data_IF_290746077680
#
_entry.id   IF_290746077680
#
_cell.length_a   1.000
_cell.length_b   1.000
_cell.length_c   1.000
_cell.angle_alpha   90.00
_cell.angle_beta   90.00
_cell.angle_gamma   90.00
#
_symmetry.space_group_name_H-M   'P 1'
#
loop_
_entity.id
_entity.type
_entity.pdbx_description
1 polymer ?
#
# COMPACT_ATOMS: atom_id res chain seq x y z
N UNK A 1 2.10 11.71 5.10
CA UNK A 1 2.32 12.79 5.14
C UNK A 1 3.06 13.14 3.41
N UNK A 2 3.80 12.47 2.65
CA UNK A 2 4.25 12.88 1.33
C UNK A 2 2.99 13.52 0.38
N UNK A 3 2.21 12.64 0.15
CA UNK A 3 0.52 13.03 -0.40
C UNK A 3 0.30 14.78 -0.10
N UNK A 4 -0.23 14.69 0.65
CA UNK A 4 -0.57 16.29 0.51
C UNK A 4 0.59 17.46 0.61
N UNK A 5 1.80 17.10 0.69
CA UNK A 5 3.19 18.36 0.60
C UNK A 5 2.98 18.42 -0.89
N UNK A 6 3.45 16.65 -1.65
CA UNK A 6 3.18 16.91 -2.97
C UNK A 6 2.19 17.39 -4.06
N UNK A 7 0.79 17.33 -3.25
CA UNK A 7 -0.44 18.11 -4.12
C UNK A 7 -0.28 19.55 -4.22
N UNK A 8 0.20 20.28 -2.74
CA UNK A 8 0.24 21.54 -2.46
C UNK A 8 1.28 22.04 -3.24
N UNK A 9 2.61 21.48 -3.29
CA UNK A 9 3.82 21.82 -4.49
C UNK A 9 3.28 21.69 -6.22
N UNK A 10 3.08 20.30 -6.64
CA UNK A 10 2.15 20.50 -7.67
C UNK A 10 1.57 21.75 -8.54
N UNK A 11 0.53 21.67 -7.39
CA UNK A 11 -0.99 22.49 -7.78
C UNK A 11 -0.60 23.98 -7.16
N UNK A 12 0.23 24.47 -6.42
CA UNK A 12 0.05 26.13 -6.45
C UNK A 12 1.98 26.53 -6.56
N UNK A 13 2.76 25.74 -6.34
CA UNK A 13 3.99 25.96 -6.94
C UNK A 13 4.26 25.76 -8.67
N UNK A 14 4.27 24.72 -8.67
CA UNK A 14 4.60 24.57 -10.19
C UNK A 14 2.86 24.95 -11.27
N UNK A 15 1.75 24.56 -10.78
CA UNK A 15 0.68 25.06 -11.00
C UNK A 15 0.39 24.18 -11.99
N UNK A 16 0.70 23.04 -11.88
CA UNK A 16 -0.23 21.80 -12.30
C UNK A 16 -1.36 21.64 -12.51
N UNK A 17 -1.83 20.68 -13.64
CA UNK A 17 -3.55 21.06 -13.30
C UNK A 17 -4.14 19.86 -12.32
N UNK A 18 -5.13 19.70 -11.79
CA UNK A 18 -5.83 18.76 -10.53
C UNK A 18 -5.58 17.23 -10.39
N UNK A 19 -5.83 17.22 -11.87
CA UNK A 19 -5.83 15.77 -12.40
C UNK A 19 -3.87 15.43 -12.14
N UNK A 20 -2.99 16.19 -12.78
CA UNK A 20 -1.66 15.81 -12.68
C UNK A 20 -1.24 15.80 -11.45
N UNK A 21 -1.73 16.87 -10.54
CA UNK A 21 -1.15 17.28 -9.17
C UNK A 21 -1.57 16.03 -8.56
N UNK A 22 -2.82 15.49 -8.48
CA UNK A 22 -3.26 14.10 -7.94
C UNK A 22 -2.64 13.01 -7.95
N UNK A 23 -2.48 12.68 -9.71
CA UNK A 23 -1.25 11.38 -9.77
C UNK A 23 0.11 11.31 -9.62
N UNK A 24 0.59 12.67 -9.09
CA UNK A 24 1.88 12.97 -9.08
C UNK A 24 1.73 13.06 -7.43
N UNK A 25 0.96 13.42 -6.44
CA UNK A 25 1.28 12.82 -5.13
C UNK A 25 0.71 11.59 -4.74
N UNK A 26 0.07 10.99 -5.72
CA UNK A 26 -0.32 9.64 -5.40
C UNK A 26 1.33 8.66 -5.84
N UNK A 27 2.05 9.30 -6.59
CA UNK A 27 3.27 8.50 -6.67
C UNK A 27 4.55 8.70 -5.58
N UNK A 28 4.22 9.88 -4.49
CA UNK A 28 5.22 9.86 -3.63
C UNK A 28 4.56 8.97 -2.21
N UNK A 29 3.65 8.35 -2.45
CA UNK A 29 3.13 7.49 -1.57
C UNK A 29 3.65 6.24 -1.30
N UNK A 30 4.36 5.80 -2.66
CA UNK A 30 4.88 4.37 -3.15
C UNK A 30 6.03 4.22 -2.14
N UNK A 31 6.59 3.22 -1.08
CA UNK A 31 7.61 3.02 -0.44
C UNK A 31 8.24 1.68 -0.34
N UNK A 32 9.77 1.72 -0.67
CA UNK A 32 10.02 0.68 -0.69
C UNK A 32 10.73 -0.43 0.43
N UNK A 33 10.30 -0.98 0.89
CA UNK A 33 10.24 -1.90 2.27
C UNK A 33 11.47 -2.76 2.06
N UNK A 34 11.09 -3.52 0.95
CA UNK A 34 12.01 -4.53 0.65
C UNK A 34 13.89 -3.88 0.98
N UNK A 35 13.85 -3.04 0.19
CA UNK A 35 15.38 -2.19 0.71
C UNK A 35 15.69 -2.08 2.44
N UNK A 36 14.71 -1.62 2.53
CA UNK A 36 15.10 -1.73 4.14
C UNK A 36 15.21 -2.75 5.22
N UNK A 37 14.25 -3.62 4.47
CA UNK A 37 14.58 -4.99 5.14
C UNK A 37 16.01 -5.73 4.88
N UNK A 38 16.15 -5.55 3.87
CA UNK A 38 17.40 -6.06 3.34
C UNK A 38 18.37 -5.60 4.26
N UNK A 39 18.88 -4.36 4.19
CA UNK A 39 19.53 -3.57 4.80
C UNK A 39 19.30 -3.79 6.33
N UNK A 40 18.58 -4.15 7.15
CA UNK A 40 18.42 -4.50 8.65
C UNK A 40 18.78 -6.01 8.68
N UNK A 41 18.62 -7.03 7.94
CA UNK A 41 19.49 -8.09 7.83
C UNK A 41 20.67 -8.26 7.66
N UNK A 42 21.28 -7.28 6.26
CA UNK A 42 22.80 -7.00 6.36
C UNK A 42 23.16 -6.75 8.01
N UNK A 43 22.44 -5.83 8.56
CA UNK A 43 22.74 -5.53 10.01
C UNK A 43 22.78 -6.23 10.95
N UNK A 44 22.14 -7.64 10.60
CA UNK A 44 21.56 -8.22 12.09
C UNK A 44 20.59 -7.83 12.74
N UNK A 45 19.81 -6.79 12.14
CA UNK A 45 18.47 -6.62 13.37
C UNK A 45 17.11 -6.69 12.89
N UNK A 46 16.96 -7.34 11.88
CA UNK A 46 15.39 -7.64 11.43
C UNK A 46 14.65 -8.26 12.14
N UNK A 47 15.40 -9.16 13.23
CA UNK A 47 14.70 -10.08 14.32
C UNK A 47 14.37 -9.14 15.72
N UNK A 48 14.67 -8.16 16.00
CA UNK A 48 14.44 -7.23 16.56
C UNK A 48 13.02 -6.85 16.94
N UNK A 49 12.84 -5.50 18.39
CA UNK A 49 11.83 -5.64 18.33
C UNK A 49 11.38 -4.22 17.15
N UNK A 50 12.48 -3.45 16.82
CA UNK A 50 12.09 -2.35 15.87
C UNK A 50 12.30 -2.71 14.84
N UNK A 51 13.07 -4.02 13.99
CA UNK A 51 12.97 -4.69 12.80
C UNK A 51 11.72 -5.05 12.68
N UNK A 52 10.87 -5.77 13.55
CA UNK A 52 9.80 -6.53 13.17
C UNK A 52 8.30 -5.62 13.41
N UNK A 53 8.60 -3.99 13.91
CA UNK A 53 7.83 -2.78 14.32
C UNK A 53 7.77 -2.65 12.71
N UNK A 54 9.26 -2.29 12.42
CA UNK A 54 8.93 -1.79 10.67
C UNK A 54 8.69 -2.29 9.68
N UNK A 55 8.35 -3.65 10.07
CA UNK A 55 8.17 -4.43 8.86
C UNK A 55 6.59 -4.52 9.33
N UNK A 56 6.24 -4.73 10.40
CA UNK A 56 4.58 -4.74 10.64
C UNK A 56 4.23 -3.34 10.02
N UNK A 57 4.82 -2.29 10.47
CA UNK A 57 4.37 -1.09 10.03
C UNK A 57 4.10 -0.83 8.15
N UNK A 58 5.08 -1.59 7.48
CA UNK A 58 5.46 -1.19 6.32
C UNK A 58 4.25 -2.17 5.56
N UNK A 59 3.29 -2.98 6.03
CA UNK A 59 2.23 -3.79 5.24
C UNK A 59 0.76 -3.22 6.02
N UNK A 60 1.09 -2.07 6.58
CA UNK A 60 0.02 -1.33 6.84
C UNK A 60 -0.07 -0.24 5.71
N UNK A 61 0.84 0.85 5.59
CA UNK A 61 0.86 1.15 4.90
C UNK A 61 1.01 1.02 2.97
N UNK A 62 0.82 -0.21 2.73
CA UNK A 62 0.71 -0.65 1.41
C UNK A 62 -0.77 -0.21 1.41
N UNK A 63 -1.69 -1.09 2.53
CA UNK A 63 -3.10 -0.99 2.38
C UNK A 63 -3.44 0.57 2.07
N UNK A 64 -3.33 1.02 3.33
CA UNK A 64 -3.12 2.89 2.62
C UNK A 64 -2.95 3.42 1.83
N UNK A 65 -2.19 3.15 1.02
CA UNK A 65 -1.33 3.26 -0.51
C UNK A 65 -2.44 3.05 -1.23
N UNK A 66 -2.84 1.64 -1.20
CA UNK A 66 -3.73 1.29 -2.75
C UNK A 66 -5.20 1.83 -2.44
N UNK A 67 -5.87 2.16 -1.12
CA UNK A 67 -6.69 3.08 -1.03
C UNK A 67 -6.67 4.49 -1.33
N UNK A 68 -5.80 4.89 -1.07
CA UNK A 68 -5.57 6.73 -1.73
C UNK A 68 -5.28 6.26 -3.45
N UNK A 69 -4.63 5.17 -3.68
CA UNK A 69 -5.04 5.41 -5.74
C UNK A 69 -6.01 5.02 -5.93
N UNK A 70 -6.97 4.05 -5.31
CA UNK A 70 -8.04 3.94 -5.77
C UNK A 70 -9.23 5.30 -5.43
N UNK A 71 -8.93 6.07 -4.49
CA UNK A 71 -9.71 7.04 -4.23
C UNK A 71 -9.51 8.18 -5.12
N UNK A 72 -7.80 8.32 -5.67
CA UNK A 72 -7.91 9.55 -6.20
C UNK A 72 -7.96 8.76 -8.13
N UNK A 73 -7.68 7.79 -8.29
CA UNK A 73 -8.27 7.52 -9.92
C UNK A 73 -10.16 7.50 -9.93
N UNK A 74 -10.37 7.42 -8.76
CA UNK A 74 -11.95 7.27 -8.88
C UNK A 74 -12.04 8.94 -9.00
N UNK A 75 -11.78 9.68 -8.17
CA UNK A 75 -11.73 11.37 -8.38
C UNK A 75 -11.96 11.84 -9.80
N UNK A 76 -10.68 11.32 -10.25
CA UNK A 76 -10.18 11.53 -12.03
C UNK A 76 -11.53 11.09 -12.55
N UNK A 77 -11.65 9.58 -12.76
CA UNK A 77 -12.81 9.29 -13.62
C UNK A 77 -13.59 9.90 -13.24
N UNK A 78 -13.77 10.17 -12.25
CA UNK A 78 -16.00 10.35 -11.95
C UNK A 78 -16.27 11.96 -11.80
N UNK A 79 -15.04 12.54 -11.16
CA UNK A 79 -14.74 14.16 -11.06
C UNK A 79 -15.68 14.50 -9.41
N UNK A 80 -16.61 14.15 -9.48
CA UNK A 80 -17.06 14.29 -7.83
C UNK A 80 -18.05 13.18 -7.43
N UNK A 81 -17.25 12.29 -6.60
CA UNK A 81 -17.61 11.28 -6.06
C UNK A 81 -18.55 12.03 -4.36
N UNK A 82 -19.68 11.59 -4.87
CA UNK A 82 -20.57 11.26 -3.38
C UNK A 82 -19.74 10.37 -2.28
N UNK A 83 -19.71 11.27 -1.41
CA UNK A 83 -19.32 10.61 0.02
C UNK A 83 -19.31 9.13 -0.03
N UNK A 84 -20.41 8.93 -0.49
CA UNK A 84 -21.21 7.66 -0.35
C UNK A 84 -20.34 6.65 -0.73
N UNK A 85 -19.86 6.87 -2.22
CA UNK A 85 -19.19 6.17 -3.30
C UNK A 85 -18.01 5.83 -2.71
N UNK A 86 -17.08 6.96 -2.19
CA UNK A 86 -15.53 6.83 -1.40
C UNK A 86 -15.72 5.68 -0.40
N UNK A 87 -16.69 6.07 0.43
CA UNK A 87 -16.60 5.13 1.79
C UNK A 87 -17.12 3.65 1.34
N UNK A 88 -18.18 3.29 -0.08
CA UNK A 88 -18.45 2.13 -0.58
C UNK A 88 -17.06 1.80 -1.13
N UNK A 89 -16.41 2.41 -2.06
CA UNK A 89 -15.14 1.70 -2.29
C UNK A 89 -14.21 1.30 -1.60
N UNK A 90 -13.94 2.24 -0.60
CA UNK A 90 -12.83 1.76 0.81
C UNK A 90 -13.24 0.66 1.25
N UNK A 91 -14.31 0.56 1.49
CA UNK A 91 -15.18 -0.72 2.32
C UNK A 91 -14.46 -2.00 1.29
N UNK A 92 -14.68 -1.68 0.49
CA UNK A 92 -15.10 -2.82 -0.80
C UNK A 92 -13.28 -3.49 -1.12
N UNK A 93 -12.67 -2.53 -1.27
CA UNK A 93 -11.42 -2.92 -1.70
C UNK A 93 -10.90 -3.68 -0.03
N UNK A 94 -11.13 -2.59 1.72
CA UNK A 94 -10.62 -3.21 2.52
C UNK A 94 -10.98 -4.73 2.83
N UNK A 95 -12.45 -5.01 2.56
CA UNK A 95 -12.91 -6.64 2.59
C UNK A 95 -12.13 -7.00 1.42
N UNK A 96 -11.68 -6.86 -0.03
CA UNK A 96 -11.42 -8.06 -0.94
C UNK A 96 -9.95 -7.91 -0.09
N UNK A 97 -8.81 -7.10 0.39
CA UNK A 97 -8.11 -7.42 0.85
C UNK A 97 -7.64 -8.53 1.90
N UNK A 98 -8.77 -7.97 3.11
CA UNK A 98 -8.89 -9.20 3.96
C UNK A 98 -9.25 -10.57 3.38
N UNK A 99 -10.14 -10.75 2.34
CA UNK A 99 -10.06 -12.22 2.05
C UNK A 99 -8.95 -12.57 1.36
N UNK A 100 -8.26 -11.86 0.37
CA UNK A 100 -6.81 -12.10 -0.32
C UNK A 100 -5.90 -12.36 1.24
N UNK A 101 -5.46 -11.94 2.07
CA UNK A 101 -5.29 -12.05 3.57
C UNK A 101 -5.51 -13.59 3.79
N UNK A 102 -7.15 -14.41 3.96
CA UNK A 102 -7.25 -15.46 3.95
C UNK A 102 -7.16 -16.18 3.66
N UNK A 103 -6.89 -16.08 2.48
CA UNK A 103 -6.78 -17.33 1.29
C UNK A 103 -5.00 -17.35 1.47
N UNK A 104 -4.42 -16.40 1.34
CA UNK A 104 -2.99 -17.08 1.49
C UNK A 104 -2.29 -17.50 2.83
N UNK A 105 -3.29 -16.84 3.49
CA UNK A 105 -3.21 -17.80 5.04
C UNK A 105 -3.18 -19.33 5.20
N UNK A 106 -4.05 -19.48 4.03
CA UNK A 106 -4.59 -21.26 3.96
C UNK A 106 -3.61 -21.72 2.81
N UNK A 107 -3.52 -20.99 1.44
CA UNK A 107 -2.80 -21.03 0.33
C UNK A 107 -1.31 -21.59 1.11
N UNK A 108 -0.05 -20.62 1.30
CA UNK A 108 1.09 -20.76 1.62
C UNK A 108 1.26 -22.14 2.64
N UNK A 109 0.54 -22.20 3.47
CA UNK A 109 1.38 -23.57 4.43
C UNK A 109 0.91 -24.43 3.59
N UNK A 110 -0.06 -25.04 2.49
CA UNK A 110 -0.44 -25.81 1.73
C UNK A 110 0.68 -26.47 0.87
N UNK A 111 1.24 -24.91 0.06
CA UNK A 111 1.84 -25.18 -0.92
C UNK A 111 3.80 -25.64 -0.66
N UNK A 112 4.07 -24.96 0.37
CA UNK A 112 4.77 -25.39 1.99
C UNK A 112 5.14 -27.05 2.05
N UNK A 113 4.02 -26.90 2.50
CA UNK A 113 3.66 -28.71 3.10
C UNK A 113 4.18 -29.44 1.91
N UNK A 114 3.40 -29.47 0.65
CA UNK A 114 3.81 -30.05 -0.31
C UNK A 114 5.40 -30.15 -0.94
N UNK A 115 6.13 -29.32 -0.95
CA UNK A 115 7.44 -29.01 -1.18
C UNK A 115 8.10 -29.81 -0.11
N UNK A 116 7.97 -29.91 0.97
CA UNK A 116 8.79 -30.84 2.17
C UNK A 116 8.61 -32.17 1.94
N UNK A 117 7.35 -32.26 0.78
CA UNK A 117 6.65 -33.66 0.55
C UNK A 117 7.19 -34.71 -0.63
N UNK A 118 8.33 -33.60 -1.44
CA UNK A 118 8.67 -33.58 -2.51
C UNK A 118 10.34 -33.99 -2.75
N UNK A 119 11.06 -33.63 -1.62
CA UNK A 119 12.33 -33.74 -1.20
C UNK A 119 12.95 -35.24 -0.70
N UNK A 120 11.77 -35.95 -0.27
CA UNK A 120 12.36 -37.28 0.26
C UNK A 120 12.05 -38.48 -0.78
#
# INVERSE_FOLDING_TARGET
>A
MPFATAYFFYSNIIGADSTSSLIMSTAFVATSVAITVRMLEDLGYVDTVFGNLLVNSAVIDDVVGVIALGMVIATITEGAMEMSTIVAKVVAYSLLWIVMLEISIYVVPKILDQKSLIEH
#
